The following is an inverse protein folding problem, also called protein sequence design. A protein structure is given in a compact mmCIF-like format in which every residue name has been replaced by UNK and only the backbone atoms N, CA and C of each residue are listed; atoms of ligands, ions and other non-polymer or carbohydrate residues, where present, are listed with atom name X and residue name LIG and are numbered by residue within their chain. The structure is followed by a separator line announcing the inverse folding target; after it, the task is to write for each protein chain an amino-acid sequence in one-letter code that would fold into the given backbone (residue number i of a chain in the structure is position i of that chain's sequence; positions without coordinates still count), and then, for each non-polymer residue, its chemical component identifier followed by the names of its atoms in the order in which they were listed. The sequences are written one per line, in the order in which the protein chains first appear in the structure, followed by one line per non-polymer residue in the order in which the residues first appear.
data_IF_975206272744
#
_entry.id   IF_975206272744
#
_cell.length_a   1.000
_cell.length_b   1.000
_cell.length_c   1.000
_cell.angle_alpha   90.00
_cell.angle_beta   90.00
_cell.angle_gamma   90.00
#
_symmetry.space_group_name_H-M   'P 1'
#
loop_
_entity.id
_entity.type
_entity.pdbx_description
1 polymer ?
#
# COMPACT_ATOMS: atom_id res chain seq x y z
N UNK A 1 -12.40 -29.68 29.41
CA UNK A 1 -11.81 -29.07 27.65
C UNK A 1 -11.79 -27.58 27.94
N UNK A 2 -12.92 -26.79 28.54
CA UNK A 2 -12.87 -25.34 28.13
C UNK A 2 -11.69 -24.56 28.31
N UNK A 3 -10.31 -25.21 29.21
CA UNK A 3 -9.26 -24.12 28.90
C UNK A 3 -8.51 -24.70 27.96
N UNK A 4 -8.25 -25.59 27.00
CA UNK A 4 -8.12 -26.07 25.86
C UNK A 4 -8.31 -25.26 24.87
N UNK A 5 -9.62 -24.53 24.52
CA UNK A 5 -10.37 -23.94 23.75
C UNK A 5 -9.91 -22.47 24.05
N UNK A 6 -9.87 -21.80 25.39
CA UNK A 6 -9.53 -20.25 25.22
C UNK A 6 -8.01 -20.38 24.73
N UNK A 7 -7.21 -21.54 25.46
CA UNK A 7 -5.35 -21.26 24.95
C UNK A 7 -5.36 -21.17 23.20
N UNK A 8 -6.00 -22.20 22.56
CA UNK A 8 -5.96 -22.20 21.15
C UNK A 8 -6.71 -21.28 20.82
N UNK A 9 -7.38 -20.37 21.17
CA UNK A 9 -8.00 -19.11 20.61
C UNK A 9 -7.02 -17.76 21.15
N UNK A 10 -6.19 -17.93 22.17
CA UNK A 10 -5.03 -17.21 22.38
C UNK A 10 -3.87 -16.97 21.91
N UNK A 11 -3.84 -18.71 21.26
CA UNK A 11 -2.41 -18.49 20.34
C UNK A 11 -3.04 -18.34 18.88
N UNK A 12 -4.62 -18.59 18.65
CA UNK A 12 -4.90 -18.10 17.17
C UNK A 12 -4.78 -16.80 17.21
N UNK A 13 -5.20 -15.62 18.12
CA UNK A 13 -5.29 -14.24 18.03
C UNK A 13 -3.83 -14.18 17.94
N UNK A 14 -2.87 -14.66 18.56
CA UNK A 14 -1.38 -14.32 18.66
C UNK A 14 -0.53 -14.15 17.40
N UNK A 15 -1.14 -15.53 16.40
CA UNK A 15 -0.52 -15.73 15.56
C UNK A 15 -1.49 -14.85 14.33
N UNK A 16 -2.51 -14.43 14.53
CA UNK A 16 -3.46 -13.10 13.68
C UNK A 16 -2.50 -11.79 13.97
N UNK A 17 -2.32 -11.83 14.96
CA UNK A 17 -1.08 -10.29 15.48
C UNK A 17 -0.19 -10.31 14.47
N UNK A 18 0.44 -11.63 14.90
CA UNK A 18 2.22 -11.79 14.27
C UNK A 18 1.81 -11.58 12.79
N UNK A 19 0.99 -11.92 12.06
CA UNK A 19 0.79 -11.94 10.62
C UNK A 19 0.55 -10.17 10.26
N UNK A 20 -0.45 -9.54 10.83
CA UNK A 20 -0.78 -8.51 10.93
C UNK A 20 0.46 -7.81 10.96
N UNK A 21 1.35 -7.76 11.70
CA UNK A 21 2.42 -6.99 12.13
C UNK A 21 3.49 -7.27 11.06
N UNK A 22 3.50 -8.76 10.49
CA UNK A 22 4.86 -8.73 9.62
C UNK A 22 4.17 -8.21 7.94
N UNK A 23 2.90 -7.67 7.91
CA UNK A 23 2.67 -6.98 6.82
C UNK A 23 3.51 -5.62 6.85
N UNK A 24 4.04 -5.60 5.87
CA UNK A 24 5.29 -4.51 5.20
C UNK A 24 3.91 -3.27 4.59
N UNK A 25 3.91 -2.23 5.57
CA UNK A 25 3.08 -1.34 4.93
C UNK A 25 3.74 -0.46 3.87
N UNK A 26 3.31 -0.33 2.73
CA UNK A 26 3.67 0.60 1.28
C UNK A 26 3.99 1.95 2.52
N UNK A 27 5.21 2.44 2.01
CA UNK A 27 4.96 4.33 2.60
C UNK A 27 4.28 4.99 1.42
N UNK A 28 3.14 6.53 1.89
CA UNK A 28 2.58 7.13 1.02
C UNK A 28 3.95 8.14 0.70
N UNK A 29 3.99 8.21 -0.49
CA UNK A 29 4.53 9.53 -1.19
C UNK A 29 4.08 10.69 -0.83
N UNK A 30 4.67 11.33 -0.03
CA UNK A 30 4.49 12.65 0.49
C UNK A 30 5.48 13.67 -0.71
N UNK A 31 5.38 14.55 -1.71
CA UNK A 31 6.06 15.30 -2.39
C UNK A 31 6.33 16.29 -0.88
N UNK A 32 7.10 16.47 -0.76
CA UNK A 32 7.68 17.53 0.50
C UNK A 32 8.34 18.95 -0.53
N UNK A 33 8.15 19.93 -0.05
CA UNK A 33 9.17 21.30 -0.26
C UNK A 33 9.84 21.27 0.16
N UNK A 34 11.25 21.54 -0.21
CA UNK A 34 12.56 21.46 0.03
C UNK A 34 12.99 22.78 0.94
N UNK A 35 12.04 23.55 1.27
CA UNK A 35 11.58 24.69 1.58
C UNK A 35 12.62 24.48 3.09
N UNK A 36 12.54 23.80 4.17
CA UNK A 36 12.78 23.87 5.20
C UNK A 36 13.97 22.60 5.52
N UNK A 37 15.17 22.88 6.02
CA UNK A 37 16.14 22.21 6.53
C UNK A 37 16.66 21.09 7.32
N UNK A 38 15.22 20.76 7.47
CA UNK A 38 14.92 19.95 8.63
C UNK A 38 14.35 18.31 8.15
N UNK A 39 15.08 17.41 8.88
CA UNK A 39 15.38 16.01 8.30
C UNK A 39 13.62 15.89 8.57
N UNK A 40 13.23 16.71 9.50
CA UNK A 40 11.70 15.45 10.12
C UNK A 40 10.36 16.14 9.12
N UNK A 41 9.63 14.83 8.52
CA UNK A 41 8.44 15.00 7.66
C UNK A 41 7.61 15.23 8.14
N UNK A 42 6.63 16.08 8.15
CA UNK A 42 5.42 16.20 9.51
C UNK A 42 4.02 15.88 8.76
N UNK A 43 3.40 14.91 8.62
CA UNK A 43 1.86 14.63 8.16
C UNK A 43 0.67 14.88 8.95
N UNK A 44 0.57 16.16 8.12
CA UNK A 44 -0.62 16.72 8.63
C UNK A 44 -2.10 16.19 7.97
N UNK A 45 -3.40 15.55 8.63
CA UNK A 45 -4.61 15.14 7.59
C UNK A 45 -4.75 15.49 6.47
N UNK A 46 -3.92 16.75 6.24
CA UNK A 46 -4.14 17.43 5.11
C UNK A 46 -3.35 16.60 3.92
N UNK A 47 -2.33 16.42 4.37
CA UNK A 47 -1.16 16.00 3.03
C UNK A 47 -1.21 14.49 3.33
N UNK A 48 -2.14 13.72 4.54
CA UNK A 48 -2.26 12.45 3.94
C UNK A 48 -3.21 12.03 3.07
N UNK A 49 -4.23 12.69 3.13
CA UNK A 49 -5.34 12.82 1.77
C UNK A 49 -4.75 13.18 0.57
N UNK A 50 -3.96 14.61 0.24
CA UNK A 50 -3.07 14.60 -0.60
C UNK A 50 -1.90 13.60 -1.47
N UNK A 51 -1.15 12.31 -0.69
CA UNK A 51 -0.34 11.38 -0.86
C UNK A 51 -1.39 10.15 -1.25
N UNK A 52 -2.76 10.31 -0.51
CA UNK A 52 -3.43 9.55 -1.21
C UNK A 52 -4.22 9.66 -2.50
N UNK A 53 -5.01 10.89 -2.81
CA UNK A 53 -5.44 11.59 -4.40
C UNK A 53 -4.25 11.18 -5.13
N UNK A 54 -3.00 11.34 -4.68
CA UNK A 54 -1.80 10.94 -5.59
C UNK A 54 -1.73 9.91 -5.85
N UNK A 55 -1.68 8.76 -5.18
CA UNK A 55 -1.07 7.56 -5.07
C UNK A 55 -2.64 6.66 -5.84
N UNK A 56 -4.05 7.06 -6.04
CA UNK A 56 -5.10 6.74 -7.00
C UNK A 56 -4.94 7.01 -8.31
N UNK A 57 -4.33 8.14 -8.72
CA UNK A 57 -4.55 8.88 -9.85
C UNK A 57 -2.58 7.59 -10.21
N UNK A 58 -2.07 7.54 -9.66
CA UNK A 58 -0.50 6.74 -10.30
C UNK A 58 -1.26 5.29 -10.20
N UNK A 59 -1.59 4.57 -9.56
CA UNK A 59 -1.84 3.44 -10.15
C UNK A 59 -3.24 3.30 -11.16
N UNK A 60 -4.13 4.23 -11.35
CA UNK A 60 -5.06 4.49 -12.43
C UNK A 60 -3.86 4.73 -13.53
N UNK A 61 -2.79 5.49 -13.79
CA UNK A 61 -2.02 5.53 -15.09
C UNK A 61 -1.00 4.23 -15.19
N UNK A 62 -0.45 3.42 -13.83
CA UNK A 62 0.03 2.16 -14.10
C UNK A 62 -1.16 1.25 -14.79
N UNK A 63 -2.47 1.46 -14.70
CA UNK A 63 -3.24 0.47 -15.15
C UNK A 63 -3.43 0.61 -16.83
N UNK A 64 -3.45 1.93 -17.26
CA UNK A 64 -3.37 2.27 -18.45
C UNK A 64 -2.33 2.05 -19.55
N UNK A 65 -1.37 2.35 -18.48
CA UNK A 65 -0.39 1.94 -19.11
C UNK A 65 0.24 0.54 -19.42
N UNK A 66 -0.41 -0.68 -18.47
CA UNK A 66 -0.27 -1.89 -18.96
C UNK A 66 -1.13 -2.16 -20.04
N UNK A 67 -2.44 -1.52 -19.71
CA UNK A 67 -3.25 -1.86 -20.59
C UNK A 67 -2.91 -1.85 -22.11
N UNK A 68 -2.16 -0.72 -22.57
CA UNK A 68 -1.65 -0.26 -24.06
C UNK A 68 -0.84 -1.05 -24.26
N UNK A 69 0.57 -1.50 -23.47
CA UNK A 69 1.40 -2.41 -23.81
C UNK A 69 0.55 -4.06 -24.24
N UNK A 70 -0.44 -4.31 -23.22
CA UNK A 70 -1.07 -5.51 -23.34
C UNK A 70 -1.74 -5.71 -24.83
N UNK A 71 -3.02 -4.29 -25.75
CA UNK A 71 -3.21 -4.21 -26.83
C UNK A 71 -2.09 -4.19 -27.49
N UNK A 72 -0.61 -3.33 -27.77
CA UNK A 72 0.40 -3.59 -28.42
C UNK A 72 0.53 -5.21 -29.04
N UNK A 73 0.96 -5.74 -27.37
CA UNK A 73 1.27 -7.03 -27.58
C UNK A 73 0.39 -7.97 -28.46
N UNK A 74 -1.01 -7.54 -28.26
CA UNK A 74 -2.05 -8.63 -28.82
C UNK A 74 -1.65 -8.06 -30.21
N UNK A 75 -1.59 -7.03 -30.92
CA UNK A 75 -1.60 -6.24 -32.74
C UNK A 75 -0.38 -7.19 -32.61
N UNK A 76 0.65 -6.95 -32.32
CA UNK A 76 2.16 -7.85 -32.98
C UNK A 76 1.87 -9.23 -32.92
N UNK A 77 1.13 -10.03 -31.85
CA UNK A 77 1.03 -11.37 -31.91
C UNK A 77 -0.08 -11.58 -33.01
N UNK A 78 -0.98 -10.95 -33.42
CA UNK A 78 -2.05 -10.95 -34.94
C UNK A 78 -1.39 -11.43 -35.96
N UNK A 79 -0.47 -10.11 -36.21
CA UNK A 79 0.42 -10.07 -37.21
C UNK A 79 1.41 -10.54 -37.71
#
# INVERSE_FOLDING_TARGET
NNLLHTEIQGLTKALQVKKKQQKKSKPLYLQQRKDYHSGAVFWSPRKLREARVRESVMDREKEKVELEKARKKAETASA
#
